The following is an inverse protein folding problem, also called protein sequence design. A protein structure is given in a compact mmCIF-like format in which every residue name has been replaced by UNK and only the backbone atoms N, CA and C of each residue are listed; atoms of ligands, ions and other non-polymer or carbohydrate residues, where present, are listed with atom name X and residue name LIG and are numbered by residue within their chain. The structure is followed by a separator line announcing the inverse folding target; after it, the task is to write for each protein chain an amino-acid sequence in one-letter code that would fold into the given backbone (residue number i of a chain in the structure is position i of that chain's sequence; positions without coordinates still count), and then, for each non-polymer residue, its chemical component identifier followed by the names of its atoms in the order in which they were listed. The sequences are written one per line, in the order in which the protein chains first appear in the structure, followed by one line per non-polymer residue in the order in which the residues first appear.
data_IF_470852735277
#
_entry.id   IF_470852735277
#
_cell.length_a   1.000
_cell.length_b   1.000
_cell.length_c   1.000
_cell.angle_alpha   90.00
_cell.angle_beta   90.00
_cell.angle_gamma   90.00
#
_symmetry.space_group_name_H-M   'P 1'
#
loop_
_entity.id
_entity.type
_entity.pdbx_description
1 polymer ?
#
# COMPACT_ATOMS: atom_id res chain seq x y z
N UNK A 1 18.89 -23.98 5.52
CA UNK A 1 17.98 -24.73 5.75
C UNK A 1 17.40 -25.22 6.77
N UNK A 2 16.45 -24.37 7.74
CA UNK A 2 15.78 -25.42 8.96
C UNK A 2 15.46 -26.24 8.58
N UNK A 3 15.45 -27.28 9.76
CA UNK A 3 15.06 -28.42 10.28
C UNK A 3 13.76 -28.53 10.28
N UNK A 4 12.71 -29.48 9.55
CA UNK A 4 11.71 -29.90 9.68
C UNK A 4 11.54 -30.71 11.17
N UNK A 5 10.76 -29.91 12.20
CA UNK A 5 10.19 -30.62 13.46
C UNK A 5 8.90 -31.15 13.48
N UNK A 6 8.25 -31.81 13.68
CA UNK A 6 6.73 -32.58 13.22
C UNK A 6 6.04 -32.15 14.59
N UNK A 7 5.13 -31.45 14.31
CA UNK A 7 4.15 -30.79 15.09
C UNK A 7 4.65 -29.67 15.60
N UNK A 8 5.37 -29.14 15.04
CA UNK A 8 5.82 -27.56 15.76
C UNK A 8 4.85 -26.61 14.75
N UNK A 9 4.26 -26.76 14.05
CA UNK A 9 3.10 -25.82 13.25
C UNK A 9 1.64 -26.02 14.07
N UNK A 10 1.05 -24.87 14.04
CA UNK A 10 -0.39 -24.61 14.11
C UNK A 10 -1.47 -25.53 13.05
N UNK A 11 -1.10 -25.49 11.98
CA UNK A 11 -1.35 -26.28 11.00
C UNK A 11 -0.57 -27.51 10.38
N UNK A 12 -0.97 -27.87 9.55
CA UNK A 12 -0.66 -29.10 9.11
C UNK A 12 0.18 -28.86 7.95
N UNK A 13 1.31 -28.72 7.57
CA UNK A 13 2.60 -28.21 6.63
C UNK A 13 2.32 -29.57 5.68
N UNK A 14 2.85 -28.91 3.94
CA UNK A 14 3.08 -30.25 2.94
C UNK A 14 3.92 -31.26 3.99
N UNK A 15 5.19 -31.12 4.12
CA UNK A 15 5.67 -32.07 4.54
C UNK A 15 5.10 -33.08 5.99
N UNK A 16 4.26 -32.17 6.88
CA UNK A 16 3.26 -33.41 7.22
C UNK A 16 2.27 -33.97 6.38
N UNK A 17 1.69 -33.50 5.18
CA UNK A 17 1.33 -34.26 4.04
C UNK A 17 1.35 -35.44 3.33
N UNK A 18 2.81 -35.15 3.50
CA UNK A 18 4.25 -36.40 2.70
C UNK A 18 4.15 -37.36 3.20
N UNK A 19 3.89 -37.23 4.73
CA UNK A 19 3.85 -37.93 6.23
C UNK A 19 2.95 -38.56 6.15
N UNK A 20 1.77 -38.18 6.16
CA UNK A 20 0.39 -38.71 6.10
C UNK A 20 0.09 -39.75 5.20
N UNK A 21 0.89 -39.23 3.94
CA UNK A 21 0.33 -39.82 2.18
C UNK A 21 1.24 -41.72 2.26
N UNK A 22 2.73 -41.39 3.19
CA UNK A 22 3.45 -42.31 2.90
C UNK A 22 2.99 -43.32 4.41
N UNK A 23 2.36 -42.96 5.38
CA UNK A 23 1.48 -43.79 6.37
C UNK A 23 0.66 -44.32 5.71
N UNK A 24 -0.31 -43.75 5.46
CA UNK A 24 -1.59 -44.75 5.06
C UNK A 24 -1.00 -45.13 3.85
N UNK A 25 -0.29 -45.70 2.91
CA UNK A 25 0.37 -46.41 1.82
C UNK A 25 1.20 -47.61 2.79
N UNK A 26 1.75 -47.45 3.97
CA UNK A 26 2.19 -48.45 4.87
C UNK A 26 1.47 -48.84 5.78
N UNK A 27 0.28 -48.07 5.62
CA UNK A 27 -0.87 -49.04 6.20
C UNK A 27 -1.17 -48.73 8.19
N UNK A 28 -0.49 -47.91 8.01
CA UNK A 28 -0.55 -46.60 9.70
C UNK A 28 -1.35 -47.03 10.03
N UNK A 29 -1.98 -46.43 11.52
CA UNK A 29 -3.08 -46.02 12.07
C UNK A 29 -2.89 -44.86 12.25
N UNK A 30 -3.86 -43.90 12.70
CA UNK A 30 -4.27 -42.60 12.45
C UNK A 30 -3.61 -42.23 13.74
N UNK A 31 -4.16 -43.09 14.82
CA UNK A 31 -3.18 -42.87 16.17
C UNK A 31 -1.73 -42.87 15.84
N UNK A 32 -0.94 -43.86 15.02
CA UNK A 32 0.50 -43.76 15.03
C UNK A 32 1.19 -42.27 14.04
N UNK A 33 -0.01 -42.19 13.28
CA UNK A 33 0.39 -40.52 12.58
C UNK A 33 0.32 -39.96 13.45
N UNK A 34 -0.18 -39.60 14.10
CA UNK A 34 -1.08 -38.40 15.04
C UNK A 34 -0.07 -38.17 16.45
N UNK A 35 0.28 -39.62 16.90
CA UNK A 35 1.58 -39.40 17.47
C UNK A 35 2.69 -38.88 17.17
N UNK A 36 3.38 -39.25 15.79
CA UNK A 36 4.20 -38.88 14.94
C UNK A 36 4.62 -36.93 15.23
N UNK A 37 3.17 -36.75 14.44
CA UNK A 37 2.89 -35.55 14.60
C UNK A 37 2.62 -34.77 15.44
N UNK A 38 2.85 -35.20 16.49
CA UNK A 38 2.03 -34.58 17.41
C UNK A 38 0.87 -33.70 17.61
N UNK A 39 -0.24 -34.40 16.95
CA UNK A 39 -1.35 -33.85 16.74
C UNK A 39 -2.50 -35.05 16.84
N UNK A 40 -3.71 -34.35 16.82
CA UNK A 40 -5.01 -35.22 17.58
C UNK A 40 -5.57 -36.07 16.77
N UNK A 41 -5.28 -37.24 16.91
CA UNK A 41 -6.29 -38.60 15.95
C UNK A 41 -7.17 -38.07 14.85
N UNK A 42 -8.39 -37.26 15.35
CA UNK A 42 -9.46 -36.29 14.79
C UNK A 42 -8.67 -35.65 13.73
N UNK A 43 -7.82 -34.93 14.20
CA UNK A 43 -7.08 -33.99 13.05
C UNK A 43 -7.01 -34.59 11.81
N UNK A 44 -6.22 -35.87 11.79
CA UNK A 44 -5.70 -36.82 10.80
C UNK A 44 -7.18 -37.10 10.07
N UNK A 45 -7.80 -37.33 10.73
CA UNK A 45 -9.23 -38.04 10.24
C UNK A 45 -9.74 -36.83 9.43
N UNK A 46 -10.40 -35.62 10.25
CA UNK A 46 -10.50 -35.10 9.32
C UNK A 46 -9.98 -34.15 8.04
N UNK A 47 -8.83 -34.16 8.08
CA UNK A 47 -7.69 -33.88 7.06
C UNK A 47 -7.66 -34.58 5.67
N UNK A 48 -7.51 -36.21 6.17
CA UNK A 48 -8.09 -37.40 5.41
C UNK A 48 -9.32 -37.06 4.46
N UNK A 49 -10.70 -37.02 5.10
CA UNK A 49 -11.63 -37.33 4.75
C UNK A 49 -12.30 -35.74 3.63
N UNK A 50 -11.69 -34.75 4.21
CA UNK A 50 -11.92 -33.01 3.72
C UNK A 50 -10.83 -33.37 2.32
N UNK A 51 -10.16 -33.93 2.37
CA UNK A 51 -9.22 -33.37 1.20
C UNK A 51 -8.68 -34.64 0.39
N UNK A 52 -9.25 -35.79 0.88
CA UNK A 52 -9.10 -36.92 -0.26
C UNK A 52 -9.96 -36.49 -1.70
N UNK A 53 -8.88 -37.24 -2.69
CA UNK A 53 -9.10 -37.40 -3.89
C UNK A 53 -10.09 -37.81 -4.64
N UNK A 54 -11.32 -38.06 -4.56
CA UNK A 54 -12.13 -39.03 -5.61
C UNK A 54 -11.97 -39.05 -6.83
N UNK A 55 -12.25 -40.87 -7.28
CA UNK A 55 -12.10 -40.71 -9.05
C UNK A 55 -10.98 -40.90 -9.18
N UNK A 56 -9.73 -41.16 -8.21
CA UNK A 56 -8.16 -41.08 -8.39
C UNK A 56 -8.15 -42.44 -9.94
N UNK A 57 -7.96 -41.96 -11.03
CA UNK A 57 -7.59 -42.64 -12.12
C UNK A 57 -5.88 -43.19 -12.41
N UNK A 58 -5.66 -43.99 -11.73
CA UNK A 58 -4.39 -44.88 -12.29
C UNK A 58 -4.50 -45.01 -14.37
N UNK A 59 -3.69 -43.99 -14.80
CA UNK A 59 -3.40 -44.53 -16.13
C UNK A 59 -3.27 -46.32 -16.07
N UNK A 60 -3.72 -46.78 -16.55
CA UNK A 60 -3.88 -48.39 -17.07
C UNK A 60 -4.39 -49.67 -16.08
N UNK A 61 -5.04 -48.95 -14.66
CA UNK A 61 -5.52 -49.70 -13.40
C UNK A 61 -7.26 -49.70 -14.04
N UNK A 62 -7.93 -49.30 -15.22
CA UNK A 62 -9.30 -49.10 -15.40
C UNK A 62 -9.91 -49.95 -15.48
N UNK A 63 -10.59 -51.34 -14.53
CA UNK A 63 -12.27 -51.93 -15.61
C UNK A 63 -13.09 -50.65 -16.10
N UNK A 64 -13.56 -50.65 -17.60
CA UNK A 64 -14.01 -49.70 -18.04
C UNK A 64 -15.30 -49.94 -17.28
N UNK A 65 -16.05 -49.77 -15.78
CA UNK A 65 -16.89 -49.90 -15.47
C UNK A 65 -17.84 -48.76 -15.30
N UNK A 66 -18.42 -48.39 -16.37
CA UNK A 66 -18.68 -46.86 -16.09
C UNK A 66 -20.06 -46.71 -15.58
N UNK A 67 -20.54 -48.01 -15.10
CA UNK A 67 -21.60 -48.17 -14.13
C UNK A 67 -21.90 -48.67 -12.75
N UNK A 68 -22.13 -47.58 -11.85
CA UNK A 68 -21.51 -47.88 -10.44
C UNK A 68 -22.51 -48.82 -9.34
N UNK A 69 -23.59 -49.43 -10.35
CA UNK A 69 -24.60 -50.32 -9.41
C UNK A 69 -23.95 -51.21 -8.49
N UNK A 70 -24.47 -51.83 -7.56
CA UNK A 70 -23.79 -53.16 -6.98
C UNK A 70 -24.64 -54.46 -8.14
N UNK A 71 -25.77 -54.32 -8.68
CA UNK A 71 -26.05 -55.53 -9.75
C UNK A 71 -25.39 -55.33 -10.59
N UNK A 72 -25.07 -54.65 -11.09
CA UNK A 72 -24.22 -54.48 -12.86
C UNK A 72 -23.79 -55.72 -13.12
N UNK A 73 -23.19 -56.53 -12.54
CA UNK A 73 -22.53 -57.58 -12.89
C UNK A 73 -23.88 -59.10 -12.88
N UNK A 74 -24.85 -58.49 -12.22
CA UNK A 74 -26.17 -59.68 -12.86
C UNK A 74 -27.94 -59.56 -13.15
N UNK A 75 -27.51 -57.91 -13.66
CA UNK A 75 -28.37 -57.09 -14.40
C UNK A 75 -28.87 -57.47 -15.37
N UNK A 76 -30.30 -57.83 -15.26
CA UNK A 76 -31.02 -58.24 -17.13
C UNK A 76 -32.01 -57.37 -17.39
N UNK A 77 -31.52 -56.30 -16.99
CA UNK A 77 -32.47 -54.96 -17.51
C UNK A 77 -31.79 -54.73 -18.99
N UNK A 78 -32.49 -54.32 -19.40
CA UNK A 78 -32.06 -53.50 -20.79
C UNK A 78 -33.02 -52.40 -21.40
N UNK A 79 -32.55 -51.59 -22.30
CA UNK A 79 -32.98 -50.04 -22.35
C UNK A 79 -33.81 -49.55 -21.15
N UNK A 80 -32.81 -49.65 -19.75
CA UNK A 80 -33.56 -48.45 -18.83
C UNK A 80 -33.56 -47.01 -18.99
N UNK A 81 -33.44 -46.29 -19.69
CA UNK A 81 -33.14 -45.34 -20.20
C UNK A 81 -34.31 -44.56 -21.30
N UNK A 82 -34.53 -45.70 -21.74
CA UNK A 82 -35.65 -45.59 -22.81
C UNK A 82 -35.40 -44.36 -24.21
N UNK A 83 -33.65 -44.37 -23.95
CA UNK A 83 -34.04 -43.37 -25.04
C UNK A 83 -33.08 -43.70 -26.69
N UNK A 84 -32.74 -45.20 -26.48
CA UNK A 84 -32.88 -45.89 -28.08
C UNK A 84 -33.53 -47.24 -27.97
N UNK A 85 -34.51 -47.54 -28.58
CA UNK A 85 -35.32 -48.76 -28.89
C UNK A 85 -34.22 -50.12 -28.91
N UNK A 86 -33.13 -49.76 -29.54
CA UNK A 86 -32.02 -50.89 -29.79
C UNK A 86 -31.00 -50.49 -28.82
N UNK A 87 -30.38 -50.67 -27.34
CA UNK A 87 -29.80 -50.41 -27.20
C UNK A 87 -28.62 -51.63 -26.88
N UNK A 88 -27.59 -51.65 -28.05
CA UNK A 88 -26.49 -52.60 -27.93
C UNK A 88 -26.07 -52.40 -26.97
N UNK A 89 -25.66 -51.48 -25.91
CA UNK A 89 -24.62 -51.20 -24.50
C UNK A 89 -25.08 -52.84 -23.63
N UNK A 90 -23.95 -53.14 -23.13
CA UNK A 90 -24.35 -53.75 -21.84
C UNK A 90 -24.36 -52.55 -20.75
N UNK A 91 -25.66 -52.63 -19.81
CA UNK A 91 -25.83 -52.18 -18.65
C UNK A 91 -24.71 -52.57 -17.62
N UNK A 92 -24.21 -53.37 -17.92
CA UNK A 92 -22.96 -52.92 -17.07
C UNK A 92 -22.10 -52.41 -17.29
N UNK A 93 -21.77 -51.43 -18.67
CA UNK A 93 -20.99 -50.41 -19.48
C UNK A 93 -21.66 -49.44 -19.24
N UNK A 94 -22.68 -49.07 -18.83
CA UNK A 94 -23.56 -47.81 -19.67
C UNK A 94 -23.33 -47.12 -17.77
N UNK A 95 -22.82 -45.54 -17.98
CA UNK A 95 -22.79 -44.68 -17.01
C UNK A 95 -24.05 -44.37 -16.62
N UNK A 96 -25.11 -44.17 -18.04
CA UNK A 96 -26.74 -43.68 -18.12
C UNK A 96 -27.31 -44.37 -16.51
N UNK A 97 -27.19 -45.53 -16.88
CA UNK A 97 -28.21 -46.56 -15.59
C UNK A 97 -28.13 -45.83 -14.05
N UNK A 98 -26.21 -44.89 -13.88
CA UNK A 98 -26.40 -44.46 -12.63
C UNK A 98 -27.11 -43.17 -11.83
N UNK A 99 -28.40 -42.44 -13.40
CA UNK A 99 -28.98 -41.55 -13.38
C UNK A 99 -30.67 -42.21 -13.21
N UNK A 100 -30.79 -43.30 -14.50
CA UNK A 100 -31.92 -43.25 -14.68
C UNK A 100 -32.63 -44.86 -14.08
N UNK A 101 -32.18 -45.31 -13.86
CA UNK A 101 -32.34 -46.79 -13.23
C UNK A 101 -33.20 -46.85 -11.50
N UNK A 102 -34.16 -47.03 -11.33
CA UNK A 102 -35.44 -47.12 -10.26
C UNK A 102 -34.52 -48.10 -9.65
N UNK A 103 -33.78 -49.03 -9.53
CA UNK A 103 -33.50 -50.28 -8.80
C UNK A 103 -31.66 -50.25 -8.76
N UNK A 104 -31.31 -48.15 -9.10
CA UNK A 104 -29.87 -48.41 -8.42
C UNK A 104 -29.51 -48.16 -7.14
N UNK A 105 -28.37 -49.41 -6.81
CA UNK A 105 -27.69 -48.82 -5.33
C UNK A 105 -26.31 -49.15 -5.83
N UNK A 106 -25.91 -47.87 -5.65
CA UNK A 106 -24.66 -46.98 -5.36
C UNK A 106 -23.84 -48.65 -4.73
N UNK A 107 -22.30 -48.65 -5.16
CA UNK A 107 -21.69 -50.06 -4.74
C UNK A 107 -20.43 -49.05 -3.88
N UNK A 108 -20.95 -49.53 -2.69
CA UNK A 108 -20.02 -48.97 -1.48
C UNK A 108 -18.62 -49.89 -1.33
N UNK A 109 -17.58 -49.37 -0.66
CA UNK A 109 -16.30 -50.18 0.48
C UNK A 109 -16.50 -50.09 1.76
N UNK A 110 -16.54 -50.60 2.69
CA UNK A 110 -16.46 -50.64 3.59
C UNK A 110 -15.09 -49.92 4.70
N UNK A 111 -14.38 -49.66 3.45
CA UNK A 111 -12.92 -48.88 3.80
C UNK A 111 -12.71 -47.82 4.08
N UNK A 112 -14.43 -47.40 2.56
CA UNK A 112 -13.80 -45.88 2.76
C UNK A 112 -15.59 -45.28 3.15
N UNK A 113 -15.83 -46.08 4.31
CA UNK A 113 -17.10 -45.50 4.84
C UNK A 113 -16.17 -45.47 6.42
N UNK A 114 -15.17 -46.26 6.81
CA UNK A 114 -14.61 -46.81 7.88
C UNK A 114 -13.01 -45.96 7.92
N UNK A 115 -12.28 -45.80 8.53
CA UNK A 115 -11.41 -45.45 8.60
C UNK A 115 -9.58 -46.70 7.83
N UNK A 116 -9.28 -46.31 7.00
CA UNK A 116 -8.43 -45.07 6.43
C UNK A 116 -9.59 -44.05 5.97
N UNK A 117 -10.53 -44.33 5.52
CA UNK A 117 -11.43 -43.59 4.33
C UNK A 117 -10.90 -43.27 3.22
N UNK A 118 -9.82 -44.20 2.64
CA UNK A 118 -9.21 -43.72 1.49
C UNK A 118 -8.26 -45.19 1.17
N UNK A 119 -7.98 -45.43 -0.52
CA UNK A 119 -7.38 -46.68 -1.00
C UNK A 119 -6.31 -46.71 -0.63
N UNK A 120 -5.27 -45.66 0.11
CA UNK A 120 -4.26 -45.74 0.06
C UNK A 120 -3.67 -47.24 1.03
N UNK A 121 -2.43 -47.80 0.82
CA UNK A 121 -2.24 -49.32 1.72
C UNK A 121 -3.58 -49.94 1.51
N UNK A 122 -4.37 -50.49 0.92
CA UNK A 122 -5.26 -51.29 0.22
C UNK A 122 -4.47 -52.86 0.14
N UNK A 123 -4.76 -53.75 0.91
CA UNK A 123 -4.32 -55.43 0.12
C UNK A 123 -4.55 -55.29 -0.78
N UNK A 124 -6.26 -54.86 -1.67
CA UNK A 124 -6.18 -55.65 -2.64
C UNK A 124 -5.75 -54.76 -3.36
N UNK A 125 -5.20 -55.45 -4.73
CA UNK A 125 -4.10 -54.50 -6.06
C UNK A 125 -5.29 -53.94 -6.21
N UNK A 126 -4.72 -52.71 -6.96
CA UNK A 126 -5.45 -51.78 -7.46
C UNK A 126 -5.97 -52.29 -8.45
N UNK A 127 -5.53 -53.34 -9.74
CA UNK A 127 -5.94 -54.01 -10.81
C UNK A 127 -6.91 -54.79 -10.22
N UNK A 128 -6.82 -55.59 -9.02
CA UNK A 128 -7.99 -56.60 -8.54
C UNK A 128 -9.82 -55.86 -7.87
N UNK A 129 -9.07 -55.08 -7.48
CA UNK A 129 -10.42 -53.99 -7.31
C UNK A 129 -11.68 -53.70 -7.76
N UNK A 130 -12.71 -54.10 -7.92
CA UNK A 130 -14.02 -54.00 -9.05
C UNK A 130 -14.58 -52.79 -8.15
N UNK A 131 -14.57 -52.24 -6.85
CA UNK A 131 -15.46 -51.10 -6.93
C UNK A 131 -14.84 -49.77 -7.45
N UNK A 132 -15.92 -49.43 -8.12
CA UNK A 132 -15.86 -48.28 -8.92
C UNK A 132 -14.87 -46.80 -8.08
N UNK A 133 -15.87 -46.71 -7.20
CA UNK A 133 -15.32 -45.05 -6.86
C UNK A 133 -14.32 -45.98 -5.83
N UNK A 134 -13.05 -44.86 -6.30
CA UNK A 134 -11.86 -45.11 -4.97
C UNK A 134 -11.72 -43.59 -4.93
N UNK A 135 -11.08 -43.62 -3.65
CA UNK A 135 -10.69 -42.10 -2.75
C UNK A 135 -9.27 -42.71 -2.71
N UNK A 136 -8.07 -41.52 -2.98
CA UNK A 136 -6.93 -41.59 -2.54
C UNK A 136 -6.42 -40.25 -1.27
N UNK A 137 -5.78 -40.62 -0.45
CA UNK A 137 -5.10 -38.88 -0.11
C UNK A 137 -3.54 -38.94 -0.55
N UNK A 138 -3.58 -37.72 -1.60
CA UNK A 138 -2.25 -37.61 -2.25
C UNK A 138 -2.19 -36.20 -1.31
N UNK A 139 -0.61 -36.00 -1.11
CA UNK A 139 -0.68 -34.59 -0.03
C UNK A 139 -0.26 -33.92 -1.29
N UNK A 140 -0.02 -33.20 -2.29
CA UNK A 140 0.28 -32.34 -3.10
C UNK A 140 -1.14 -31.85 -3.53
N UNK A 141 -2.35 -32.46 -3.77
CA UNK A 141 -3.30 -32.13 -3.83
C UNK A 141 -4.29 -31.47 -2.69
N UNK A 142 -4.05 -32.42 -1.72
CA UNK A 142 -4.42 -31.76 -0.68
C UNK A 142 -3.83 -30.63 0.28
N UNK A 143 -2.41 -30.12 0.10
CA UNK A 143 -2.32 -28.84 0.10
C UNK A 143 -2.39 -27.97 -0.45
N UNK A 144 -2.47 -28.22 -1.84
CA UNK A 144 -3.10 -27.31 -3.10
C UNK A 144 -4.53 -26.71 -2.60
N UNK A 145 -5.24 -27.79 -1.90
CA UNK A 145 -6.83 -27.87 -1.99
C UNK A 145 -6.62 -26.94 -0.46
N UNK A 146 -6.18 -27.28 0.69
CA UNK A 146 -6.42 -26.08 1.46
C UNK A 146 -5.48 -24.97 1.04
N UNK A 147 -4.64 -24.78 0.63
CA UNK A 147 -4.45 -23.15 0.15
C UNK A 147 -5.30 -22.42 -0.35
N UNK A 148 -5.98 -23.21 -1.38
CA UNK A 148 -7.40 -23.00 -2.03
C UNK A 148 -8.49 -22.10 -1.34
N UNK A 149 -8.46 -23.10 -0.44
CA UNK A 149 -9.47 -22.95 0.67
C UNK A 149 -9.23 -21.82 1.85
N UNK A 150 -7.86 -21.49 2.22
CA UNK A 150 -7.75 -20.41 2.78
C UNK A 150 -7.37 -18.97 2.05
N UNK A 151 -7.09 -19.31 0.39
CA UNK A 151 -7.39 -18.02 -0.19
C UNK A 151 -8.72 -17.89 -0.45
N UNK A 152 -9.23 -18.66 -0.44
CA UNK A 152 -10.91 -18.55 -0.96
C UNK A 152 -11.58 -17.55 0.73
N UNK A 153 -11.50 -18.26 1.68
CA UNK A 153 -12.14 -17.94 3.18
C UNK A 153 -11.46 -16.47 3.23
N UNK A 154 -10.84 -16.16 2.88
CA UNK A 154 -9.66 -14.40 2.82
C UNK A 154 -9.98 -13.61 1.81
N UNK A 155 -10.72 -14.52 0.53
CA UNK A 155 -11.13 -13.28 -0.46
C UNK A 155 -12.54 -12.70 0.26
N UNK A 156 -12.63 -11.52 -0.55
CA UNK A 156 -14.10 -10.66 -0.18
C UNK A 156 -13.58 -9.56 1.28
N UNK A 157 -14.50 -9.11 1.40
CA UNK A 157 -14.64 -8.01 2.32
C UNK A 157 -14.85 -8.24 3.52
N UNK A 158 -14.75 -8.20 4.95
CA UNK A 158 -15.00 -8.40 6.12
C UNK A 158 -15.85 -7.35 7.20
N UNK A 159 -17.32 -6.72 5.77
CA UNK A 159 -17.65 -5.27 6.40
C UNK A 159 -19.15 -5.86 5.39
N UNK A 160 -20.06 -5.35 5.72
CA UNK A 160 -21.60 -5.74 5.45
C UNK A 160 -21.01 -4.18 4.44
N UNK A 161 -22.08 -4.47 3.25
CA UNK A 161 -22.53 -3.47 2.01
C UNK A 161 -22.95 -2.33 2.71
N UNK A 162 -23.84 -2.23 3.98
CA UNK A 162 -24.11 -0.63 4.20
C UNK A 162 -22.77 -0.28 4.96
N UNK A 163 -21.43 -0.81 5.58
CA UNK A 163 -20.70 -0.19 6.30
C UNK A 163 -19.45 -0.09 5.38
N UNK A 164 -19.48 -0.32 4.22
CA UNK A 164 -18.79 -0.76 3.31
C UNK A 164 -19.81 1.17 2.60
N UNK A 165 -20.43 0.87 2.07
CA UNK A 165 -21.27 2.59 1.54
C UNK A 165 -20.86 3.58 2.75
N UNK A 166 -20.98 3.52 3.97
CA UNK A 166 -20.65 4.62 4.63
C UNK A 166 -19.43 5.27 4.86
N UNK A 167 -18.30 4.34 4.71
CA UNK A 167 -16.93 4.33 4.34
C UNK A 167 -16.54 4.71 3.02
N UNK A 168 -17.24 4.40 1.99
CA UNK A 168 -16.73 5.26 0.83
C UNK A 168 -17.70 6.73 0.90
N UNK A 169 -18.61 6.98 1.50
CA UNK A 169 -19.20 8.30 1.63
C UNK A 169 -18.37 9.51 1.75
N UNK A 170 -17.26 8.44 2.90
CA UNK A 170 -16.08 9.43 3.61
C UNK A 170 -14.99 9.55 3.19
N UNK A 171 -14.46 8.54 2.07
CA UNK A 171 -13.43 8.30 1.86
C UNK A 171 -13.33 9.04 0.47
N UNK A 172 -14.04 8.58 -0.04
CA UNK A 172 -14.08 8.79 -1.69
C UNK A 172 -13.86 10.45 -2.15
N UNK A 173 -14.76 11.05 -1.30
CA UNK A 173 -14.32 13.01 -1.83
C UNK A 173 -13.30 13.39 -1.34
N UNK A 174 -12.87 13.09 -0.14
CA UNK A 174 -11.27 13.28 0.58
C UNK A 174 -10.51 12.84 -0.43
N UNK A 175 -10.07 11.48 -1.52
CA UNK A 175 -9.54 11.15 -2.42
C UNK A 175 -9.43 12.51 -3.54
N UNK A 176 -10.92 12.82 -4.02
CA UNK A 176 -10.87 13.59 -5.12
C UNK A 176 -10.51 15.23 -4.87
N UNK A 177 -10.40 15.36 -3.37
CA UNK A 177 -9.50 16.42 -2.61
C UNK A 177 -8.14 16.40 -2.40
N UNK A 178 -7.50 15.14 -2.93
CA UNK A 178 -6.22 14.90 -3.01
C UNK A 178 -5.65 14.60 -1.89
N UNK A 179 -6.49 14.60 -1.30
CA UNK A 179 -6.12 13.31 0.43
C UNK A 179 -5.51 12.09 -0.05
N UNK A 180 -4.08 11.71 0.78
CA UNK A 180 -3.55 10.33 0.71
C UNK A 180 -4.07 9.18 1.23
N UNK A 181 -4.54 8.42 1.08
CA UNK A 181 -4.90 6.94 2.38
C UNK A 181 -4.20 7.24 3.48
N UNK A 182 -3.04 7.85 3.78
CA UNK A 182 -2.45 8.07 4.68
C UNK A 182 -2.81 8.89 5.89
N UNK A 183 -3.40 10.29 5.28
CA UNK A 183 -3.69 11.06 6.07
C UNK A 183 -5.15 10.71 6.08
N UNK A 184 -5.78 10.42 5.78
CA UNK A 184 -7.37 10.10 5.37
C UNK A 184 -7.56 9.14 7.01
N UNK A 185 -6.89 8.02 7.05
CA UNK A 185 -7.05 7.04 7.86
C UNK A 185 -6.36 8.09 9.43
N UNK A 186 -5.16 8.91 8.74
CA UNK A 186 -5.05 9.08 10.51
C UNK A 186 -5.71 10.53 10.57
N UNK A 187 -6.38 11.15 9.93
CA UNK A 187 -7.84 11.87 10.62
C UNK A 187 -8.84 11.34 10.68
N UNK A 188 -8.97 9.71 10.08
CA UNK A 188 -10.17 9.35 10.53
C UNK A 188 -10.35 7.86 10.74
N UNK A 189 -10.50 8.15 12.90
CA UNK A 189 -9.37 6.43 13.09
C UNK A 189 -10.93 6.13 13.26
N UNK A 190 -12.00 6.28 13.25
CA UNK A 190 -13.48 5.98 12.92
C UNK A 190 -13.65 5.28 12.07
N UNK A 191 -13.10 4.91 10.93
CA UNK A 191 -13.18 4.41 9.27
C UNK A 191 -12.19 2.66 9.96
N UNK A 192 -11.50 2.64 11.01
CA UNK A 192 -11.18 1.14 11.78
C UNK A 192 -10.75 0.11 10.30
N UNK A 193 -9.57 1.19 9.99
CA UNK A 193 -9.09 0.32 8.85
C UNK A 193 -7.49 0.41 8.69
N UNK A 194 -6.81 -0.25 8.26
CA UNK A 194 -5.32 -0.10 7.79
C UNK A 194 -5.23 0.53 6.51
N UNK A 195 -4.46 1.74 6.51
CA UNK A 195 -3.22 2.53 5.17
C UNK A 195 -3.57 0.94 3.70
N UNK A 196 -2.86 0.08 4.39
CA UNK A 196 -2.59 -0.89 3.36
C UNK A 196 -4.12 -1.18 2.93
N UNK A 197 -5.15 -1.76 3.62
CA UNK A 197 -6.65 -2.09 3.40
C UNK A 197 -7.59 -1.13 2.44
N UNK A 198 -7.08 0.36 2.47
CA UNK A 198 -7.30 1.61 1.75
C UNK A 198 -6.67 1.22 0.27
N UNK A 199 -5.61 0.66 0.01
CA UNK A 199 -4.74 0.90 -0.82
C UNK A 199 -5.34 -0.86 -1.61
N UNK A 200 -5.57 -1.61 -0.89
CA UNK A 200 -6.37 -2.65 -1.47
C UNK A 200 -7.34 -2.37 -1.77
N UNK A 201 -8.37 -2.09 -1.42
CA UNK A 201 -9.64 -1.47 -1.54
C UNK A 201 -9.87 -0.63 -2.88
N UNK A 202 -8.99 0.51 -2.99
CA UNK A 202 -8.72 1.54 -4.26
C UNK A 202 -8.41 0.41 -5.61
N UNK A 203 -7.34 -0.94 -5.31
CA UNK A 203 -6.96 -1.44 -6.16
C UNK A 203 -8.02 -2.53 -6.78
N UNK A 204 -8.91 -2.71 -5.65
CA UNK A 204 -9.70 -3.79 -6.45
C UNK A 204 -10.97 -3.34 -7.00
N UNK A 205 -10.94 -1.41 -6.55
CA UNK A 205 -12.60 -0.90 -7.41
C UNK A 205 -13.42 -1.10 -6.23
N UNK A 206 -13.20 -1.87 -5.13
CA UNK A 206 -14.04 -1.76 -4.25
C UNK A 206 -14.92 -0.38 -3.87
N UNK A 207 -14.11 0.41 -3.61
CA UNK A 207 -14.84 1.98 -3.41
C UNK A 207 -14.98 3.01 -4.93
N UNK A 208 -15.67 3.88 -4.37
CA UNK A 208 -16.30 4.43 -5.61
C UNK A 208 -15.04 5.61 -6.50
N UNK A 209 -14.04 5.56 -5.64
CA UNK A 209 -12.61 6.04 -5.60
C UNK A 209 -12.01 4.75 -6.53
N UNK A 210 -10.98 5.34 -7.10
CA UNK A 210 -9.77 3.62 -7.31
C UNK A 210 -8.54 4.65 -7.16
N UNK A 211 -7.54 3.57 -7.98
CA UNK A 211 -6.29 3.54 -7.85
C UNK A 211 -6.33 5.53 -8.87
N UNK A 212 -6.37 5.34 -9.99
CA UNK A 212 -6.04 6.11 -10.75
C UNK A 212 -6.58 7.56 -10.29
N UNK A 213 -7.23 7.85 -8.94
CA UNK A 213 -7.30 8.91 -8.81
C UNK A 213 -6.46 9.65 -7.78
N UNK A 214 -5.85 8.53 -7.72
CA UNK A 214 -4.59 8.85 -6.42
C UNK A 214 -3.24 9.92 -6.96
N UNK A 215 -2.88 10.70 -6.63
CA UNK A 215 -2.21 11.62 -6.93
C UNK A 215 -0.73 11.19 -7.38
N UNK A 216 -0.38 10.34 -6.96
CA UNK A 216 0.87 9.53 -7.17
C UNK A 216 1.06 8.28 -8.50
N UNK A 217 0.98 8.84 -9.50
CA UNK A 217 1.17 7.54 -10.62
C UNK A 217 3.00 7.74 -10.85
N UNK A 218 3.43 6.43 -11.15
CA UNK A 218 4.84 7.33 -11.36
C UNK A 218 4.94 7.31 -12.93
N UNK A 219 5.37 8.68 -12.83
CA UNK A 219 5.93 8.94 -14.40
C UNK A 219 7.52 8.86 -14.51
N UNK A 220 7.83 7.95 -15.46
CA UNK A 220 8.89 8.14 -15.69
C UNK A 220 9.29 9.12 -16.87
N UNK A 221 10.23 10.18 -16.25
CA UNK A 221 10.81 10.68 -17.26
C UNK A 221 12.16 11.16 -17.46
N UNK A 222 13.20 10.33 -18.37
CA UNK A 222 14.17 10.53 -18.04
C UNK A 222 15.17 11.89 -17.90
N UNK A 223 15.85 11.98 -16.94
CA UNK A 223 16.64 13.20 -16.90
C UNK A 223 17.43 13.49 -17.80
N UNK A 224 17.56 14.69 -18.68
CA UNK A 224 18.83 15.22 -19.64
C UNK A 224 19.34 15.88 -18.39
N UNK A 225 20.76 15.53 -18.55
CA UNK A 225 21.97 15.98 -18.20
C UNK A 225 22.20 17.02 -18.73
N UNK A 226 22.13 17.82 -17.91
CA UNK A 226 22.45 19.44 -18.44
C UNK A 226 24.12 19.50 -17.54
N UNK A 227 25.28 19.82 -18.53
CA UNK A 227 26.41 20.27 -17.98
C UNK A 227 26.25 21.57 -17.72
N UNK A 228 26.40 22.12 -16.66
CA UNK A 228 26.79 23.64 -15.87
C UNK A 228 27.58 23.79 -15.75
N UNK A 229 28.59 24.77 -16.36
CA UNK A 229 30.23 25.09 -15.55
C UNK A 229 29.56 25.65 -14.60
N UNK A 230 30.18 25.04 -13.48
CA UNK A 230 30.12 26.00 -12.18
C UNK A 230 31.07 27.10 -12.31
N UNK A 231 30.39 27.92 -11.75
CA UNK A 231 31.86 29.52 -11.41
C UNK A 231 31.93 29.29 -9.62
N UNK A 232 33.04 29.03 -9.28
CA UNK A 232 33.58 29.45 -7.70
C UNK A 232 33.49 31.02 -7.75
N UNK A 233 32.65 31.44 -6.59
CA UNK A 233 32.37 32.77 -6.09
C UNK A 233 32.75 32.84 -4.71
N UNK A 234 33.87 33.70 -4.48
CA UNK A 234 34.53 34.37 -3.08
C UNK A 234 33.38 34.15 -1.71
N UNK A 235 32.06 35.11 -2.63
CA UNK A 235 30.82 34.54 -1.27
C UNK A 235 30.19 33.80 -0.75
N UNK A 236 30.81 32.51 -1.57
CA UNK A 236 30.63 30.95 -0.94
C UNK A 236 31.59 30.70 0.57
N UNK A 237 32.64 31.19 0.28
CA UNK A 237 33.70 30.88 1.47
C UNK A 237 33.31 30.95 2.90
N UNK A 238 33.51 30.02 3.68
CA UNK A 238 33.24 29.42 5.13
C UNK A 238 31.15 29.41 5.08
N UNK A 239 30.50 29.45 3.89
CA UNK A 239 29.68 29.10 4.09
C UNK A 239 29.12 27.55 2.86
N UNK A 240 30.09 27.06 2.94
CA UNK A 240 29.76 26.13 2.24
C UNK A 240 29.03 25.20 2.95
N UNK A 241 28.15 23.79 1.94
CA UNK A 241 28.24 22.64 3.01
C UNK A 241 28.69 21.97 3.87
N UNK A 242 29.87 21.79 3.92
CA UNK A 242 30.39 21.28 4.70
C UNK A 242 30.63 22.00 5.96
N UNK A 243 30.54 23.23 5.73
CA UNK A 243 30.45 24.29 6.96
C UNK A 243 29.19 24.34 7.93
N UNK A 244 28.27 24.37 6.80
CA UNK A 244 27.09 23.60 7.64
C UNK A 244 27.07 22.17 8.33
N UNK A 245 27.00 21.28 7.66
CA UNK A 245 27.44 19.86 8.51
C UNK A 245 28.25 19.91 9.61
N UNK A 246 28.82 20.83 10.08
CA UNK A 246 30.72 21.07 11.03
C UNK A 246 29.46 21.18 12.59
N UNK A 247 28.58 22.12 11.73
CA UNK A 247 27.19 22.62 13.01
C UNK A 247 25.95 21.80 13.39
N UNK A 248 26.46 20.35 12.91
CA UNK A 248 25.68 19.45 13.21
C UNK A 248 23.94 19.91 14.24
N UNK A 249 23.18 20.66 13.47
CA UNK A 249 21.92 21.48 14.08
C UNK A 249 20.63 20.38 13.67
N UNK A 250 20.15 20.42 14.50
CA UNK A 250 18.84 19.48 14.48
C UNK A 250 17.98 20.16 14.02
N UNK A 251 17.41 21.97 13.55
CA UNK A 251 16.88 22.72 13.82
C UNK A 251 17.25 23.82 12.11
N UNK A 252 16.94 23.97 11.53
CA UNK A 252 17.65 25.13 10.71
C UNK A 252 16.19 25.49 9.44
N UNK A 253 16.51 26.13 8.49
CA UNK A 253 15.58 26.39 7.75
C UNK A 253 16.12 25.98 5.98
N UNK A 254 15.38 25.62 5.34
CA UNK A 254 15.46 25.16 3.91
C UNK A 254 14.81 26.62 3.34
N UNK A 255 15.89 26.83 2.06
CA UNK A 255 15.56 28.17 1.35
C UNK A 255 15.39 27.76 -0.09
N UNK A 256 14.18 28.46 -1.13
CA UNK A 256 14.31 27.97 -2.51
C UNK A 256 13.40 28.86 -3.11
N UNK A 257 13.48 28.96 -4.62
CA UNK A 257 12.98 29.24 -5.33
C UNK A 257 11.73 28.89 -6.42
N UNK A 258 10.51 28.98 -6.42
CA UNK A 258 9.68 28.25 -7.28
C UNK A 258 9.39 29.20 -8.34
N UNK A 259 9.41 28.75 -9.47
CA UNK A 259 9.47 29.47 -10.67
C UNK A 259 8.06 29.14 -11.27
N UNK A 260 7.75 30.22 -12.02
CA UNK A 260 6.07 30.86 -12.83
C UNK A 260 6.95 29.59 -14.41
N UNK A 261 5.65 30.36 -15.11
CA UNK A 261 5.61 30.23 -16.59
C UNK A 261 6.63 31.13 -16.79
N UNK A 262 7.09 30.27 -18.11
CA UNK A 262 7.80 31.63 -18.60
C UNK A 262 7.03 33.10 -19.36
N UNK A 263 6.05 32.82 -19.06
CA UNK A 263 5.19 34.62 -19.42
C UNK A 263 4.83 35.29 -18.50
N UNK A 264 5.52 34.80 -16.89
CA UNK A 264 5.15 35.98 -15.68
C UNK A 264 6.70 35.41 -15.22
N UNK A 265 6.83 37.25 -14.71
CA UNK A 265 8.42 37.23 -13.87
C UNK A 265 8.15 37.15 -12.54
N UNK A 266 7.07 36.56 -12.05
CA UNK A 266 6.68 36.52 -10.52
C UNK A 266 7.18 34.85 -9.91
N UNK A 267 7.71 35.00 -8.99
CA UNK A 267 8.28 33.64 -8.46
C UNK A 267 8.13 33.76 -6.43
N UNK A 268 7.93 32.71 -6.31
CA UNK A 268 7.53 32.29 -5.16
C UNK A 268 8.83 31.69 -4.41
N UNK A 269 9.55 32.71 -3.39
CA UNK A 269 10.01 32.37 -2.23
C UNK A 269 10.04 31.55 -1.21
N UNK A 270 10.35 30.41 -0.83
CA UNK A 270 10.22 29.43 0.01
C UNK A 270 10.79 29.07 1.01
N UNK A 271 10.49 29.13 2.41
CA UNK A 271 11.10 28.11 3.76
C UNK A 271 10.67 27.46 4.14
N UNK A 272 11.16 26.46 4.35
CA UNK A 272 11.10 25.23 5.40
C UNK A 272 11.53 24.83 6.06
N UNK A 273 10.92 25.04 7.38
CA UNK A 273 11.80 24.53 8.94
C UNK A 273 11.84 22.98 8.77
N UNK A 274 12.95 22.66 9.22
CA UNK A 274 13.28 21.36 9.18
C UNK A 274 12.45 20.25 10.23
N UNK A 275 12.61 20.74 11.26
CA UNK A 275 11.58 19.96 12.49
C UNK A 275 10.45 20.02 12.62
N UNK A 276 9.99 20.91 12.56
CA UNK A 276 8.60 21.47 12.71
C UNK A 276 7.99 20.78 11.69
N UNK A 277 8.76 20.85 10.12
CA UNK A 277 8.33 20.31 8.79
C UNK A 277 7.64 21.78 8.35
N UNK A 278 7.60 22.55 8.83
CA UNK A 278 6.45 24.02 8.24
C UNK A 278 6.93 24.70 7.08
N UNK A 279 6.09 24.57 6.59
CA UNK A 279 6.48 25.43 5.24
C UNK A 279 5.64 26.86 5.23
N UNK A 280 6.33 27.98 4.26
CA UNK A 280 5.98 28.90 4.38
C UNK A 280 6.28 29.56 2.96
N UNK A 281 5.43 30.50 1.97
CA UNK A 281 5.56 30.87 0.84
C UNK A 281 5.31 32.15 0.29
N UNK A 282 6.58 33.18 0.35
CA UNK A 282 5.89 34.39 -0.10
C UNK A 282 6.18 34.78 -1.78
N UNK A 283 5.43 35.73 -2.32
CA UNK A 283 5.23 35.76 -3.79
C UNK A 283 6.55 36.77 -3.94
N UNK A 284 6.99 37.01 -4.71
CA UNK A 284 8.01 38.24 -5.37
C UNK A 284 8.09 38.33 -6.63
N UNK A 285 7.91 39.35 -7.24
CA UNK A 285 7.41 40.35 -8.35
C UNK A 285 8.78 39.86 -9.57
N UNK A 286 10.06 39.42 -9.38
CA UNK A 286 11.06 39.19 -9.46
C UNK A 286 11.82 38.52 -9.05
N UNK A 287 12.66 37.79 -9.50
CA UNK A 287 14.00 36.61 -8.98
C UNK A 287 15.00 37.69 -8.41
N UNK A 288 15.34 38.48 -7.44
CA UNK A 288 16.31 39.34 -7.42
C UNK A 288 16.53 39.16 -6.34
N UNK A 289 18.17 39.57 -6.21
CA UNK A 289 18.59 40.08 -4.31
C UNK A 289 18.16 40.70 -3.96
N UNK A 290 17.27 42.13 -4.21
CA UNK A 290 16.70 43.08 -3.92
C UNK A 290 15.32 42.13 -3.02
N UNK A 291 14.69 41.56 -3.75
CA UNK A 291 12.99 41.06 -3.38
C UNK A 291 13.68 39.78 -2.47
N UNK A 292 14.63 39.21 -2.77
CA UNK A 292 14.64 38.06 -1.49
C UNK A 292 14.83 39.11 0.11
N UNK A 293 15.59 39.93 -0.34
CA UNK A 293 15.87 40.90 1.09
C UNK A 293 14.53 41.58 1.72
N UNK A 294 13.50 41.71 0.69
CA UNK A 294 11.92 42.61 1.07
C UNK A 294 11.70 41.81 1.87
N UNK A 295 11.55 40.22 1.42
CA UNK A 295 10.76 39.25 2.18
C UNK A 295 10.92 38.86 3.58
N UNK A 296 12.74 38.83 4.16
CA UNK A 296 13.56 38.91 4.80
C UNK A 296 12.69 40.01 5.73
N UNK A 297 13.21 41.31 5.38
CA UNK A 297 12.97 42.76 6.29
C UNK A 297 11.47 42.38 6.58
N UNK A 298 10.15 41.90 5.74
CA UNK A 298 9.11 42.29 6.11
C UNK A 298 8.77 41.05 6.97
N UNK A 299 9.09 40.16 7.32
CA UNK A 299 9.40 38.84 8.35
C UNK A 299 9.56 39.36 9.37
N UNK A 300 11.02 40.01 9.45
CA UNK A 300 11.90 40.55 10.33
C UNK A 300 10.61 41.74 11.62
N UNK A 301 10.09 42.82 10.66
CA UNK A 301 9.08 43.23 11.10
C UNK A 301 7.97 42.51 11.45
N UNK A 302 7.36 42.00 11.03
CA UNK A 302 6.17 41.13 11.39
C UNK A 302 6.55 40.39 13.12
N UNK A 303 7.51 39.52 12.89
CA UNK A 303 7.70 38.73 13.94
C UNK A 303 8.37 39.53 15.08
N UNK A 304 9.71 40.01 14.83
CA UNK A 304 10.49 41.39 15.77
C UNK A 304 11.80 40.65 15.43
N UNK A 305 12.89 40.88 16.06
CA UNK A 305 14.26 39.89 15.49
C UNK A 305 14.77 39.06 16.71
N UNK A 306 13.84 38.62 17.90
CA UNK A 306 13.99 38.18 18.64
C UNK A 306 13.40 36.38 17.88
N UNK A 307 12.06 36.45 17.33
CA UNK A 307 11.63 35.50 17.09
C UNK A 307 11.44 34.84 15.55
N UNK A 308 11.80 35.94 14.64
CA UNK A 308 13.13 35.70 13.52
C UNK A 308 14.22 35.22 13.69
N UNK A 309 14.88 35.40 14.40
CA UNK A 309 16.24 35.00 14.94
C UNK A 309 15.71 33.14 15.37
N UNK A 310 14.90 33.20 16.25
CA UNK A 310 14.17 31.72 16.42
C UNK A 310 13.95 30.74 15.54
N UNK A 311 12.86 31.77 14.39
CA UNK A 311 12.91 30.61 13.20
C UNK A 311 13.96 30.10 12.20
N UNK A 312 14.52 31.15 12.00
CA UNK A 312 15.93 31.44 10.59
C UNK A 312 17.04 32.12 11.68
N UNK A 313 17.28 31.22 12.29
CA UNK A 313 19.40 31.29 12.91
C UNK A 313 19.96 30.72 11.82
N UNK A 314 19.54 29.68 11.10
CA UNK A 314 20.19 29.25 10.12
C UNK A 314 19.67 28.82 8.92
N UNK A 315 20.26 29.13 7.95
CA UNK A 315 19.16 28.40 6.68
C UNK A 315 19.84 28.43 5.58
N UNK A 316 19.86 27.15 4.73
CA UNK A 316 20.01 26.15 3.76
C UNK A 316 19.78 26.52 2.45
N UNK A 317 20.83 26.93 1.81
CA UNK A 317 20.21 27.39 0.36
C UNK A 317 20.67 26.93 -0.85
N UNK A 318 20.44 26.77 -2.17
CA UNK A 318 21.32 27.16 -3.37
C UNK A 318 21.87 27.93 -3.92
N UNK A 319 23.30 27.78 -4.29
CA UNK A 319 23.66 28.78 -5.37
C UNK A 319 23.30 30.20 -6.02
N UNK A 320 21.59 30.02 -6.10
CA UNK A 320 20.85 30.76 -6.88
C UNK A 320 21.59 32.08 -6.74
N UNK A 321 21.37 32.99 -8.26
CA UNK A 321 21.86 34.40 -8.18
C UNK A 321 21.49 35.03 -7.46
N UNK A 322 19.65 35.24 -6.63
CA UNK A 322 18.69 36.07 -6.20
C UNK A 322 19.85 35.53 -4.62
N UNK A 323 20.21 34.55 -4.30
CA UNK A 323 21.13 34.18 -2.89
C UNK A 323 22.32 34.90 -2.72
N UNK A 324 22.81 35.32 -3.41
CA UNK A 324 24.26 35.72 -3.77
C UNK A 324 24.55 36.81 -3.28
N UNK A 325 23.43 37.30 -2.33
CA UNK A 325 24.27 38.85 -1.75
C UNK A 325 23.37 38.05 0.10
N UNK A 326 24.37 36.97 0.85
CA UNK A 326 24.11 36.50 1.83
C UNK A 326 24.22 37.47 2.94
N UNK A 327 25.28 38.56 2.91
CA UNK A 327 25.20 39.92 4.31
C UNK A 327 24.40 40.94 3.83
N UNK A 328 23.12 41.09 2.96
CA UNK A 328 22.34 41.63 3.13
C UNK A 328 21.08 40.76 3.90
N UNK A 329 21.34 39.71 3.63
CA UNK A 329 20.21 38.76 4.10
C UNK A 329 20.52 38.43 5.82
N UNK A 330 21.69 37.88 6.42
CA UNK A 330 21.91 38.21 7.65
C UNK A 330 21.86 39.14 8.54
N UNK A 331 22.05 40.44 8.26
CA UNK A 331 21.95 41.22 8.28
C UNK A 331 20.58 42.71 8.53
N UNK A 332 19.75 41.99 9.86
CA UNK A 332 18.67 43.18 10.16
C UNK A 332 18.85 44.16 9.57
N UNK A 333 17.13 44.54 10.03
CA UNK A 333 16.70 46.40 9.80
C UNK A 333 17.80 47.24 10.45
N UNK A 334 18.03 46.91 11.88
CA UNK A 334 18.35 47.46 12.86
C UNK A 334 20.16 47.57 13.13
N UNK A 335 20.91 46.73 12.08
CA UNK A 335 22.04 46.37 11.90
C UNK A 335 22.88 44.78 12.89
N UNK A 336 21.80 44.05 13.46
CA UNK A 336 22.05 43.39 14.40
C UNK A 336 21.85 41.65 13.34
N UNK A 337 22.55 40.80 13.27
CA UNK A 337 23.01 39.98 12.52
C UNK A 337 21.34 39.12 13.02
N UNK A 338 20.59 38.45 12.05
CA UNK A 338 19.39 37.83 12.32
C UNK A 338 19.45 36.20 11.75
N UNK A 339 20.22 36.20 11.20
CA UNK A 339 20.16 34.42 10.34
C UNK A 339 21.63 34.56 10.06
N UNK A 340 22.23 33.19 9.90
CA UNK A 340 23.76 32.73 9.05
C UNK A 340 23.01 31.91 7.60
N UNK A 341 24.10 32.29 6.66
CA UNK A 341 23.37 31.67 5.36
C UNK A 341 24.32 30.75 4.69
N UNK A 342 23.73 29.16 4.62
CA UNK A 342 25.04 28.17 4.12
C UNK A 342 24.42 27.82 2.47
N UNK A 343 25.38 27.20 1.74
CA UNK A 343 24.99 27.23 0.51
C UNK A 343 25.22 25.58 0.23
N UNK A 344 24.22 25.04 -0.37
CA UNK A 344 23.93 23.81 -0.83
C UNK A 344 25.32 23.24 -1.49
N UNK A 345 26.09 22.42 -1.60
CA UNK A 345 26.58 21.87 -3.11
C UNK A 345 26.45 22.07 -4.58
N UNK A 346 26.99 22.25 -5.16
CA UNK A 346 26.51 22.63 -6.73
C UNK A 346 25.82 21.08 -7.11
N UNK A 347 24.75 21.25 -7.78
CA UNK A 347 24.09 20.18 -8.95
C UNK A 347 23.85 19.20 -7.28
N UNK A 348 23.83 19.50 -6.30
CA UNK A 348 22.91 17.95 -5.15
C UNK A 348 21.76 18.81 -4.63
N UNK A 349 21.02 18.64 -5.34
CA UNK A 349 19.56 19.05 -4.57
C UNK A 349 19.13 18.09 -3.65
N UNK A 350 19.61 16.83 -3.47
CA UNK A 350 18.72 15.97 -2.35
C UNK A 350 19.90 16.35 -0.82
N UNK A 351 20.48 17.53 -0.83
CA UNK A 351 21.05 18.29 0.13
C UNK A 351 19.50 19.53 0.86
N UNK A 352 18.68 19.64 -0.02
CA UNK A 352 17.66 20.24 0.68
C UNK A 352 16.69 19.12 0.36
N UNK A 353 16.18 17.88 0.97
CA UNK A 353 15.07 16.98 0.70
C UNK A 353 13.81 17.57 1.16
N UNK A 354 13.31 18.39 2.22
CA UNK A 354 12.29 18.15 3.06
C UNK A 354 12.06 19.91 2.35
N UNK A 355 12.55 20.53 1.53
CA UNK A 355 11.69 21.12 0.46
C UNK A 355 11.07 21.33 -0.95
N UNK A 356 12.14 20.09 -1.40
CA UNK A 356 11.61 19.74 -2.46
C UNK A 356 10.56 18.79 -2.42
N UNK A 357 10.74 17.59 -1.19
CA UNK A 357 9.19 17.53 -0.71
C UNK A 357 8.05 18.23 -1.11
N UNK A 358 7.90 19.01 -0.36
CA UNK A 358 7.38 19.73 0.16
C UNK A 358 6.59 21.07 -1.32
N UNK A 359 7.68 21.21 -2.08
CA UNK A 359 7.45 21.70 -3.82
C UNK A 359 6.62 20.56 -4.42
N UNK A 360 6.87 19.25 -3.83
CA UNK A 360 6.06 18.31 -4.76
C UNK A 360 4.16 18.18 -4.36
N UNK A 361 4.36 18.92 -2.91
CA UNK A 361 2.44 19.23 -2.94
C UNK A 361 2.69 20.37 -2.95
N UNK A 362 3.10 21.65 -3.32
CA UNK A 362 2.77 22.64 -4.04
C UNK A 362 2.40 22.68 -5.10
N UNK A 363 3.27 21.39 -6.11
CA UNK A 363 2.89 21.34 -7.44
C UNK A 363 1.58 20.46 -7.68
N UNK A 364 1.51 20.13 -6.44
CA UNK A 364 -0.04 19.18 -6.80
C UNK A 364 -1.41 20.55 -6.79
N UNK A 365 -1.05 21.92 -5.81
CA UNK A 365 -2.35 22.65 -6.55
C UNK A 365 -1.50 23.98 -7.34
N UNK A 366 -0.22 24.02 -7.14
CA UNK A 366 0.14 24.71 -9.14
C UNK A 366 0.94 23.93 -9.51
N UNK A 367 0.35 23.14 -10.66
CA UNK A 367 1.19 22.59 -11.79
C UNK A 367 2.06 23.58 -12.47
N UNK A 368 3.31 22.61 -12.74
CA UNK A 368 4.38 23.16 -13.57
C UNK A 368 3.05 23.75 -15.09
N UNK A 369 4.10 25.01 -15.40
CA UNK A 369 3.49 25.68 -16.00
C UNK A 369 2.61 26.91 -15.42
N UNK A 370 1.92 26.32 -14.70
CA UNK A 370 1.24 27.60 -13.79
C UNK A 370 1.18 29.08 -14.23
N UNK A 371 1.23 30.10 -14.47
CA UNK A 371 1.49 31.51 -14.26
C UNK A 371 1.03 31.84 -12.93
N UNK A 372 1.96 32.59 -12.59
CA UNK A 372 1.83 33.61 -10.99
C UNK A 372 1.73 34.42 -11.41
N UNK A 373 1.32 35.01 -12.71
CA UNK A 373 0.41 36.44 -12.79
C UNK A 373 -0.59 36.74 -11.63
N UNK A 374 -1.52 36.42 -11.96
CA UNK A 374 -2.81 36.71 -11.08
C UNK A 374 -2.74 35.87 -9.85
N UNK A 375 -1.70 34.86 -8.97
CA UNK A 375 -1.43 34.79 -7.58
C UNK A 375 -1.16 35.63 -7.04
N UNK A 376 -2.00 35.87 -5.38
CA UNK A 376 -1.81 36.51 -4.78
C UNK A 376 -1.07 36.20 -3.74
N UNK A 377 -0.49 37.25 -2.76
CA UNK A 377 -0.46 36.48 -1.28
C UNK A 377 -0.90 36.09 -0.49
N UNK A 378 -2.34 36.57 -0.20
CA UNK A 378 -3.39 35.76 0.16
C UNK A 378 -3.34 34.14 -0.20
N UNK A 379 -3.61 34.30 -1.61
CA UNK A 379 -3.90 32.31 -2.15
C UNK A 379 -2.88 31.59 -1.64
N UNK A 380 -1.34 32.24 -1.30
CA UNK A 380 -0.38 31.66 -1.15
C UNK A 380 -0.68 31.47 0.55
N UNK A 381 -1.15 31.87 1.15
CA UNK A 381 -1.90 31.72 2.36
C UNK A 381 -2.01 30.20 2.89
N UNK A 382 -3.29 30.76 1.66
CA UNK A 382 -4.33 29.89 1.98
C UNK A 382 -4.06 28.10 1.07
N UNK A 383 -2.94 28.11 0.39
CA UNK A 383 -1.82 27.32 0.13
C UNK A 383 -1.41 26.33 1.37
N UNK A 384 -0.43 27.19 1.79
CA UNK A 384 0.49 27.10 2.71
C UNK A 384 -0.16 26.55 3.66
N UNK A 385 -1.56 27.07 4.05
CA UNK A 385 -2.53 26.30 5.35
C UNK A 385 -2.48 25.26 5.16
N UNK A 386 -3.02 24.85 4.10
CA UNK A 386 -3.70 23.62 3.63
C UNK A 386 -3.01 22.53 3.88
N UNK A 387 -1.71 22.99 3.00
CA UNK A 387 0.21 22.21 2.80
C UNK A 387 0.01 21.74 4.35
N UNK A 388 0.21 22.75 5.63
CA UNK A 388 1.06 22.84 7.10
C UNK A 388 -0.31 22.01 7.48
N UNK A 389 -1.58 21.86 7.04
CA UNK A 389 -2.61 20.84 7.89
C UNK A 389 -3.10 19.38 8.13
N UNK A 390 -1.59 19.12 6.61
CA UNK A 390 -1.87 17.66 6.02
C UNK A 390 -0.90 16.84 7.78
N UNK A 391 -1.21 15.67 7.69
CA UNK A 391 -0.66 14.77 8.19
C UNK A 391 0.56 14.47 8.20
N UNK A 392 1.61 14.05 8.80
CA UNK A 392 3.29 13.49 8.22
C UNK A 392 3.83 12.61 9.01
N UNK A 393 3.64 11.69 8.26
CA UNK A 393 4.76 10.49 9.44
C UNK A 393 5.85 10.46 9.81
N UNK A 394 6.62 11.32 9.22
CA UNK A 394 7.97 12.11 9.94
C UNK A 394 7.64 12.74 11.13
N UNK A 395 6.24 12.66 11.31
CA UNK A 395 5.96 13.61 12.90
C UNK A 395 4.47 12.80 13.61
N UNK A 396 5.01 11.72 13.46
CA UNK A 396 4.01 10.56 13.91
C UNK A 396 2.64 11.17 13.70
N UNK A 397 2.17 11.66 12.34
CA UNK A 397 0.71 11.69 12.35
C UNK A 397 0.30 12.72 12.20
N UNK A 398 0.51 13.81 13.00
CA UNK A 398 0.53 15.08 13.91
C UNK A 398 0.92 16.06 12.40
N UNK A 399 0.22 17.14 12.31
CA UNK A 399 0.50 18.38 11.36
C UNK A 399 1.23 19.34 11.71
N UNK A 400 2.53 19.55 10.33
CA UNK A 400 3.24 20.97 10.84
C UNK A 400 2.96 21.91 11.75
N UNK A 401 1.51 22.60 11.19
CA UNK A 401 0.98 23.55 11.84
C UNK A 401 0.74 23.28 13.59
N UNK A 402 0.73 21.41 13.86
CA UNK A 402 0.36 21.28 15.42
C UNK A 402 1.72 21.39 16.19
N UNK A 403 2.80 21.07 15.32
CA UNK A 403 4.21 20.83 16.20
C UNK A 403 4.56 21.99 16.16
N UNK A 404 3.93 23.08 14.97
CA UNK A 404 4.64 24.64 15.09
C UNK A 404 3.77 24.92 16.47
N UNK A 405 2.54 25.14 16.60
CA UNK A 405 1.86 25.54 17.74
C UNK A 405 2.57 25.38 18.94
N UNK A 406 2.87 24.02 19.24
CA UNK A 406 3.52 23.24 20.76
C UNK A 406 5.11 24.02 20.98
N UNK A 407 5.52 24.16 19.48
CA UNK A 407 7.54 24.87 19.64
C UNK A 407 7.13 26.07 19.58
N UNK A 408 6.40 27.14 19.24
CA UNK A 408 6.51 28.39 19.12
C UNK A 408 5.64 29.28 19.48
N UNK A 409 4.21 28.62 20.09
CA UNK A 409 2.93 29.11 20.44
C UNK A 409 2.06 30.05 19.62
N UNK A 410 1.46 30.37 19.65
CA UNK A 410 0.34 30.96 18.86
C UNK A 410 0.32 32.22 18.06
N UNK A 411 0.84 33.30 18.99
CA UNK A 411 1.56 34.59 18.57
C UNK A 411 2.61 34.16 17.54
N UNK A 412 3.34 33.32 17.63
CA UNK A 412 4.60 33.33 16.01
C UNK A 412 3.62 32.83 15.19
N UNK A 413 2.85 32.01 15.07
CA UNK A 413 1.31 31.44 14.15
C UNK A 413 0.79 32.57 13.43
N UNK A 414 0.40 33.22 14.07
CA UNK A 414 -0.84 34.70 13.73
C UNK A 414 0.07 35.72 13.27
N UNK A 415 1.62 35.76 13.95
CA UNK A 415 2.76 36.89 12.89
C UNK A 415 2.89 36.33 11.36
N UNK A 416 2.96 34.79 11.33
CA UNK A 416 3.39 34.73 10.17
C UNK A 416 1.95 34.45 9.24
N UNK A 417 0.32 34.38 9.33
CA UNK A 417 -0.63 34.60 9.59
C UNK A 417 -1.22 32.94 9.39
N UNK A 418 -0.25 31.98 9.80
CA UNK A 418 -1.01 30.50 9.76
C UNK A 418 -2.34 30.44 10.52
N UNK A 419 -3.27 29.61 9.73
CA UNK A 419 -4.34 28.51 10.10
C UNK A 419 -4.73 27.18 10.11
N UNK A 420 -4.74 26.65 10.91
CA UNK A 420 -5.15 25.36 11.14
C UNK A 420 -6.71 24.95 9.96
N UNK A 421 -6.43 24.15 9.32
CA UNK A 421 -7.41 23.79 8.29
C UNK A 421 -7.88 22.30 8.89
N UNK A 422 -9.37 22.02 9.16
CA UNK A 422 -9.94 20.59 9.52
C UNK A 422 -9.59 19.46 8.40
N UNK A 423 -9.59 18.47 9.17
CA UNK A 423 -9.21 17.45 8.00
C UNK A 423 -10.01 16.97 7.22
N UNK A 424 -11.68 17.26 7.04
CA UNK A 424 -12.31 16.81 5.98
C UNK A 424 -12.50 18.44 5.12
N UNK A 425 -11.70 19.29 5.20
CA UNK A 425 -11.76 21.03 4.26
C UNK A 425 -10.21 20.71 3.50
N UNK A 426 -8.90 20.22 4.08
CA UNK A 426 -7.65 20.64 3.13
C UNK A 426 -7.92 20.35 2.10
N UNK A 427 -7.54 20.26 1.24
CA UNK A 427 -7.28 20.25 -0.17
C UNK A 427 -6.16 20.57 -1.14
N UNK A 428 -5.40 19.51 -1.76
CA UNK A 428 -4.39 19.51 -2.18
C UNK A 428 -5.04 19.28 -3.74
N UNK A 429 -5.13 20.08 -4.67
CA UNK A 429 -5.59 20.12 -6.12
C UNK A 429 -5.65 20.96 -6.81
N UNK A 430 -5.48 21.51 -8.15
CA UNK A 430 -5.73 23.17 -8.31
C UNK A 430 -7.10 23.36 -8.50
N UNK A 431 -7.89 23.21 -7.80
CA UNK A 431 -9.41 23.49 -7.75
C UNK A 431 -9.51 24.81 -6.24
N UNK A 432 -8.19 24.59 -5.62
CA UNK A 432 -8.27 25.22 -4.66
C UNK A 432 -8.07 26.97 -4.43
N UNK A 433 -7.37 27.19 -5.81
CA UNK A 433 -7.15 28.32 -6.48
C UNK A 433 -7.99 28.31 -7.43
N UNK A 434 -8.78 29.24 -7.46
CA UNK A 434 -9.91 29.72 -8.48
C UNK A 434 -9.29 30.94 -8.87
N UNK A 435 -8.49 30.67 -9.92
CA UNK A 435 -7.61 32.07 -10.66
C UNK A 435 -9.24 32.82 -11.34
N UNK A 436 -10.15 33.79 -11.29
CA UNK A 436 -10.72 34.56 -11.95
C UNK A 436 -10.20 35.33 -13.13
N UNK A 437 -9.99 34.77 -14.12
CA UNK A 437 -9.84 34.80 -15.30
C UNK A 437 -10.86 35.84 -15.79
#
# INVERSE_FOLDING_TARGET
MSKYIPGNQKHLTLEDRKYIEKSLNAGCSFKDIARYLCKDPTTISKEIRLHRLSDWYHKGCFNNAHNFCVHRYHCKKVNVCGKIILCGVKCTTCPTCNQTCPDFVKERCNRLDKAPYVCNGCPKAINHCTIAHKYRYDAIFADRKYKECLSQSRAGINMTRHELHQKDMVITPLIFQGQSPYQIITNHPELDMSVRTLYSYLDKGILSARNIDLKRQVKFNPRKVHKTQIKDRSVFIRRMFSDFQALELDHFAEMDTVHSSQDSKRVILTFFLTREKLFLAFIMNRCTKGAVKLVFNKLEHQLGTYDFLTLFNTILTDRGSEFGDPESLENGINGIMRSSIYYCDPMRSGQKGGIEQTHTMLRMILPKKTSFEYLTQWDLRTIVDHINSTPRESLGGRTPYDVALENYGIDILKALQLRPIPPDEFNLTPMLIRFNH
#
